data_IF_776767186629
#
_entry.id   IF_776767186629
#
_cell.length_a   1.000
_cell.length_b   1.000
_cell.length_c   1.000
_cell.angle_alpha   90.00
_cell.angle_beta   90.00
_cell.angle_gamma   90.00
#
_symmetry.space_group_name_H-M   'P 1'
#
loop_
_entity.id
_entity.type
_entity.pdbx_description
1 polymer ?
#
# COMPACT_ATOMS: atom_id res chain seq x y z
N UNK A 1 58.03 27.32 -24.09
CA UNK A 1 57.17 27.31 -24.83
C UNK A 1 56.75 25.86 -25.07
N UNK A 2 57.39 24.50 -24.73
CA UNK A 2 56.42 23.37 -24.87
C UNK A 2 56.13 23.02 -24.44
N UNK A 3 56.41 23.18 -22.28
CA UNK A 3 55.71 21.95 -21.45
C UNK A 3 54.62 22.97 -21.15
N UNK A 4 53.83 23.86 -21.42
CA UNK A 4 52.94 24.44 -21.34
C UNK A 4 51.73 23.46 -22.78
N UNK A 5 52.07 23.59 -23.49
CA UNK A 5 51.50 22.69 -24.52
C UNK A 5 51.55 20.83 -24.18
N UNK A 6 51.95 20.20 -23.16
CA UNK A 6 52.26 19.46 -23.08
C UNK A 6 51.06 19.16 -21.58
N UNK A 7 51.10 20.13 -20.87
CA UNK A 7 50.25 19.62 -20.05
C UNK A 7 48.99 20.36 -20.59
N UNK A 8 48.47 21.21 -21.34
CA UNK A 8 47.08 21.16 -21.88
C UNK A 8 46.63 20.15 -22.73
N UNK A 9 47.48 19.30 -23.36
CA UNK A 9 47.19 17.67 -23.49
C UNK A 9 47.05 16.75 -22.96
N UNK A 10 47.59 16.85 -21.75
CA UNK A 10 47.38 15.71 -20.68
C UNK A 10 46.00 16.31 -19.82
N UNK A 11 45.52 17.52 -19.85
CA UNK A 11 43.91 17.85 -19.59
C UNK A 11 43.11 17.66 -20.44
N UNK A 12 43.46 17.92 -21.34
CA UNK A 12 42.61 17.45 -22.67
C UNK A 12 42.10 16.02 -22.46
N UNK A 13 43.19 15.14 -22.64
CA UNK A 13 42.96 13.92 -22.41
C UNK A 13 42.43 13.32 -21.31
N UNK A 14 42.46 14.10 -19.75
CA UNK A 14 41.55 13.33 -18.77
C UNK A 14 40.46 13.65 -19.02
N UNK A 15 40.37 14.98 -19.52
CA UNK A 15 38.82 15.69 -19.64
C UNK A 15 37.86 14.59 -20.12
N UNK A 16 38.67 14.06 -21.41
CA UNK A 16 38.13 12.98 -22.53
C UNK A 16 37.64 11.42 -22.05
N UNK A 17 38.21 11.65 -21.01
CA UNK A 17 38.04 10.01 -19.77
C UNK A 17 36.87 9.95 -18.96
N UNK A 18 36.49 11.01 -18.75
CA UNK A 18 35.64 11.40 -17.78
C UNK A 18 34.50 11.25 -18.24
N UNK A 19 34.11 10.61 -19.52
CA UNK A 19 32.59 10.19 -19.88
C UNK A 19 31.80 8.85 -19.38
N UNK A 20 32.51 7.79 -19.15
CA UNK A 20 32.31 6.68 -18.33
C UNK A 20 32.51 6.83 -16.77
N UNK A 21 32.95 7.90 -16.11
CA UNK A 21 32.70 8.05 -14.37
C UNK A 21 31.47 8.42 -14.70
N UNK A 22 30.50 8.95 -15.05
CA UNK A 22 29.32 9.29 -15.03
C UNK A 22 27.86 8.46 -15.13
N UNK A 23 28.21 7.64 -15.97
CA UNK A 23 27.22 6.53 -16.14
C UNK A 23 27.00 5.75 -14.93
N UNK A 24 26.06 6.04 -14.25
CA UNK A 24 25.07 5.51 -13.23
C UNK A 24 24.51 3.69 -13.85
N UNK A 25 25.00 3.01 -13.20
CA UNK A 25 24.42 1.75 -13.22
C UNK A 25 22.93 1.41 -13.36
N UNK A 26 22.80 0.65 -14.28
CA UNK A 26 21.35 0.81 -14.33
C UNK A 26 21.16 -0.26 -13.18
N UNK A 27 19.80 -0.11 -12.82
CA UNK A 27 19.49 -0.33 -11.34
C UNK A 27 18.91 -2.24 -11.29
N UNK A 28 19.54 -2.73 -10.93
CA UNK A 28 18.97 -4.37 -10.86
C UNK A 28 17.17 -3.99 -11.03
N UNK A 29 16.99 -4.88 -11.44
CA UNK A 29 15.54 -5.20 -11.10
C UNK A 29 15.00 -5.22 -9.89
N UNK A 30 16.23 -6.47 -8.98
CA UNK A 30 15.85 -6.20 -7.89
C UNK A 30 15.83 -5.44 -6.95
N UNK A 31 16.89 -4.44 -6.91
CA UNK A 31 17.28 -3.11 -6.28
C UNK A 31 15.91 -2.05 -6.59
N UNK A 32 15.15 -2.21 -8.24
CA UNK A 32 14.16 -1.45 -8.34
C UNK A 32 12.70 -2.14 -7.23
N UNK A 33 12.50 -3.49 -7.37
CA UNK A 33 11.80 -3.85 -6.68
C UNK A 33 11.29 -3.41 -5.14
N UNK A 34 12.47 -3.89 -4.61
CA UNK A 34 12.68 -3.29 -3.19
C UNK A 34 12.77 -2.03 -2.94
N UNK A 35 12.81 -1.34 -3.39
CA UNK A 35 12.94 0.54 -3.37
C UNK A 35 11.21 0.15 -3.96
N UNK A 36 10.46 -0.02 -4.69
CA UNK A 36 8.91 0.46 -4.72
C UNK A 36 8.06 -0.46 -3.57
N UNK A 37 8.58 -1.47 -2.94
CA UNK A 37 7.95 -2.11 -2.00
C UNK A 37 8.10 -1.32 -0.55
N UNK A 38 9.51 -0.86 -0.18
CA UNK A 38 9.62 0.20 0.97
C UNK A 38 9.02 1.15 0.95
N UNK A 39 8.67 1.57 -0.32
CA UNK A 39 7.91 2.98 -0.32
C UNK A 39 6.08 2.81 -0.79
N UNK A 40 6.06 1.40 -0.47
CA UNK A 40 4.30 1.10 0.00
C UNK A 40 4.23 1.68 1.85
N UNK A 41 3.13 2.27 1.97
CA UNK A 41 2.85 2.65 3.45
C UNK A 41 1.63 1.49 3.35
N UNK A 42 1.79 0.41 4.38
CA UNK A 42 1.33 -0.72 5.16
C UNK A 42 0.08 -0.10 5.94
N UNK A 43 -0.04 0.79 6.23
CA UNK A 43 -0.83 1.34 7.65
C UNK A 43 -1.79 2.05 6.48
N UNK A 44 -1.82 2.40 5.22
CA UNK A 44 -3.10 3.01 4.69
C UNK A 44 -3.72 2.35 3.59
N UNK A 45 -4.92 2.42 4.23
CA UNK A 45 -5.88 1.89 2.66
C UNK A 45 -5.83 2.48 1.95
N UNK A 46 -5.32 2.14 0.61
CA UNK A 46 -5.61 2.85 -0.70
C UNK A 46 -6.84 3.03 -1.49
N UNK A 47 -7.64 1.80 -1.36
CA UNK A 47 -8.91 1.70 -1.76
C UNK A 47 -9.72 0.85 -0.87
N UNK A 48 -10.97 0.85 -0.27
CA UNK A 48 -11.92 -0.04 0.74
C UNK A 48 -12.53 -0.88 -0.36
N UNK A 49 -12.89 -2.24 -0.43
CA UNK A 49 -13.78 -2.98 -1.35
C UNK A 49 -14.68 -2.93 -1.54
N UNK A 50 -14.78 -3.45 -3.12
CA UNK A 50 -16.15 -3.00 -3.60
C UNK A 50 -17.11 -3.64 -3.28
N UNK A 51 -18.11 -3.06 -2.74
CA UNK A 51 -19.57 -2.98 -2.10
C UNK A 51 -20.20 -2.91 -3.53
N UNK A 52 -21.52 -3.64 -3.61
CA UNK A 52 -22.64 -3.32 -4.82
C UNK A 52 -23.20 -2.16 -4.50
N UNK A 53 -23.10 -1.67 -3.09
CA UNK A 53 -24.33 -0.06 -2.47
C UNK A 53 -23.50 0.59 -2.26
N UNK A 54 -22.14 0.66 -2.63
CA UNK A 54 -21.04 1.24 -2.69
C UNK A 54 -20.87 1.78 -3.43
N UNK A 55 -20.52 0.75 -4.43
CA UNK A 55 -19.80 1.17 -6.34
C UNK A 55 -19.97 2.44 -6.91
N UNK A 56 -21.28 3.16 -6.85
CA UNK A 56 -21.84 4.23 -7.18
C UNK A 56 -20.56 5.53 -6.68
N UNK A 57 -20.20 5.46 -5.43
CA UNK A 57 -19.63 6.23 -4.85
C UNK A 57 -18.42 6.80 -5.04
N UNK A 58 -18.01 7.64 -5.86
CA UNK A 58 -16.63 7.83 -6.05
C UNK A 58 -15.60 8.92 -4.76
N UNK A 59 -16.35 9.34 -4.19
CA UNK A 59 -15.80 10.24 -3.41
C UNK A 59 -15.08 8.89 -1.69
N UNK A 60 -13.77 9.04 -1.40
CA UNK A 60 -13.38 8.03 -0.75
C UNK A 60 -13.50 8.09 0.57
N UNK A 61 -13.89 9.26 1.18
CA UNK A 61 -14.66 9.38 2.57
C UNK A 61 -15.60 8.94 2.52
N UNK A 62 -16.93 9.38 1.57
CA UNK A 62 -18.19 8.30 1.76
C UNK A 62 -18.11 7.27 1.27
N UNK A 63 -17.31 6.35 0.24
CA UNK A 63 -16.63 5.27 0.29
C UNK A 63 -16.38 4.11 1.61
N UNK A 64 -15.66 5.17 2.38
CA UNK A 64 -15.14 4.51 3.47
C UNK A 64 -16.67 4.24 4.48
N UNK A 65 -17.30 5.11 4.68
CA UNK A 65 -18.20 5.59 5.46
C UNK A 65 -19.15 4.29 5.31
N UNK A 66 -19.85 4.37 4.04
CA UNK A 66 -20.61 3.17 3.41
C UNK A 66 -20.02 1.94 3.56
N UNK A 67 -18.71 1.60 3.54
CA UNK A 67 -18.30 0.28 3.92
C UNK A 67 -18.49 0.02 5.37
N UNK A 68 -18.44 0.58 5.76
CA UNK A 68 -18.22 0.28 7.51
C UNK A 68 -20.18 0.53 8.30
N UNK A 69 -20.55 1.02 7.36
CA UNK A 69 -22.09 0.99 7.67
C UNK A 69 -22.33 -0.17 7.14
N UNK A 70 -22.13 -0.78 6.18
CA UNK A 70 -22.59 -1.92 5.17
C UNK A 70 -22.14 -3.00 6.34
N UNK A 71 -20.54 -2.99 6.73
CA UNK A 71 -20.11 -3.98 7.30
C UNK A 71 -20.71 -4.37 8.82
N UNK A 72 -21.28 -3.38 9.22
CA UNK A 72 -22.29 -3.01 10.69
C UNK A 72 -23.24 -3.46 10.61
N UNK A 73 -23.94 -3.44 9.74
CA UNK A 73 -25.38 -4.00 9.42
C UNK A 73 -25.28 -5.44 9.14
N UNK A 74 -24.42 -6.15 8.49
CA UNK A 74 -23.69 -7.30 8.03
C UNK A 74 -23.50 -8.04 9.92
N UNK A 75 -22.77 -7.22 10.48
CA UNK A 75 -22.09 -7.89 11.77
C UNK A 75 -23.79 -7.98 12.93
N UNK A 76 -24.68 -7.33 12.89
CA UNK A 76 -26.10 -7.14 13.52
C UNK A 76 -26.76 -7.57 12.84
N UNK A 77 -26.89 -8.53 11.79
CA UNK A 77 -27.57 -9.06 10.84
C UNK A 77 -27.28 -10.57 11.62
N UNK A 78 -26.02 -10.91 11.81
CA UNK A 78 -24.92 -12.23 12.05
C UNK A 78 -25.53 -12.26 13.62
N UNK A 79 -25.39 -11.56 14.60
CA UNK A 79 -25.46 -11.44 15.76
C UNK A 79 -27.06 -11.96 15.91
N UNK A 80 -28.13 -10.88 15.23
CA UNK A 80 -29.57 -10.61 15.52
C UNK A 80 -30.18 -13.01 15.08
N UNK A 81 -29.33 -13.63 13.79
CA UNK A 81 -29.35 -14.75 13.51
C UNK A 81 -29.06 -15.79 14.87
N UNK A 82 -28.21 -15.55 15.10
CA UNK A 82 -26.89 -16.77 16.05
C UNK A 82 -27.80 -17.15 17.43
N UNK A 83 -27.88 -17.76 18.25
CA UNK A 83 -28.02 -18.73 19.40
C UNK A 83 -27.00 -18.24 20.23
N UNK A 84 -26.27 -16.70 20.61
CA UNK A 84 -25.10 -16.46 21.64
C UNK A 84 -25.70 -17.52 22.75
N UNK A 85 -24.76 -17.98 23.55
CA UNK A 85 -24.06 -19.24 24.06
C UNK A 85 -24.26 -18.36 25.70
N UNK A 86 -24.70 -17.14 25.73
CA UNK A 86 -24.34 -16.06 26.85
C UNK A 86 -25.77 -16.27 27.79
N UNK A 87 -26.27 -17.53 28.17
CA UNK A 87 -27.26 -17.86 29.32
C UNK A 87 -27.03 -17.22 30.87
N UNK A 88 -25.81 -16.80 30.90
CA UNK A 88 -26.11 -16.07 32.57
C UNK A 88 -25.00 -14.54 32.80
N UNK A 89 -24.20 -14.35 31.84
CA UNK A 89 -23.11 -12.98 31.98
C UNK A 89 -24.11 -11.79 30.93
N UNK A 90 -24.17 -10.14 32.29
CA UNK A 90 -24.83 -9.21 31.11
C UNK A 90 -23.37 -8.94 30.41
N UNK A 91 -23.09 -9.34 29.37
CA UNK A 91 -22.00 -9.17 28.87
C UNK A 91 -22.74 -7.34 27.15
N UNK A 92 -22.24 -6.13 27.77
CA UNK A 92 -22.98 -4.89 27.03
C UNK A 92 -22.16 -4.70 25.76
N UNK A 93 -20.74 -5.24 25.76
CA UNK A 93 -19.80 -5.61 24.89
C UNK A 93 -18.93 -6.79 23.83
N UNK A 94 -19.18 -7.36 22.87
CA UNK A 94 -18.66 -8.04 21.98
C UNK A 94 -17.40 -7.53 21.14
N UNK A 95 -16.54 -8.11 21.35
CA UNK A 95 -15.22 -7.97 20.67
C UNK A 95 -15.22 -9.24 19.33
N UNK A 96 -15.61 -8.66 18.24
CA UNK A 96 -15.52 -9.64 17.21
C UNK A 96 -14.35 -9.23 16.06
N UNK A 97 -13.74 -10.44 15.92
CA UNK A 97 -12.54 -10.13 14.62
C UNK A 97 -13.69 -10.66 13.14
N UNK A 98 -13.17 -9.73 12.38
CA UNK A 98 -13.85 -9.57 10.20
C UNK A 98 -12.44 -10.05 9.83
N UNK A 99 -12.56 -10.67 9.21
CA UNK A 99 -11.81 -10.72 7.92
C UNK A 99 -12.09 -10.43 6.80
N UNK A 100 -11.80 -9.72 5.66
CA UNK A 100 -11.93 -9.09 4.98
C UNK A 100 -10.88 -8.94 3.28
N UNK A 101 -11.84 -10.07 2.74
CA UNK A 101 -10.39 -10.62 1.75
C UNK A 101 -10.43 -9.99 0.20
N UNK A 102 -9.60 -9.50 -0.38
CA UNK A 102 -9.85 -8.56 -1.47
C UNK A 102 -10.89 -8.66 -2.60
N UNK A 103 -11.30 -10.16 -2.77
CA UNK A 103 -12.74 -10.11 -3.78
C UNK A 103 -13.72 -9.31 -2.67
N UNK A 104 -13.50 -9.02 -1.81
CA UNK A 104 -15.09 -8.53 -0.88
C UNK A 104 -15.63 -9.27 -0.09
N UNK A 105 -15.20 -10.81 0.08
CA UNK A 105 -15.84 -11.97 1.22
C UNK A 105 -15.13 -11.52 2.37
N UNK A 106 -16.51 -11.61 3.36
CA UNK A 106 -16.18 -11.40 4.89
C UNK A 106 -16.40 -12.41 5.37
N UNK A 107 -15.33 -13.11 6.22
CA UNK A 107 -15.37 -14.07 7.06
C UNK A 107 -15.34 -13.71 8.65
N UNK A 108 -16.57 -13.82 9.56
CA UNK A 108 -16.49 -13.61 11.08
C UNK A 108 -16.09 -15.31 11.91
N UNK A 109 -14.69 -14.58 12.72
CA UNK A 109 -14.18 -15.46 13.62
C UNK A 109 -14.59 -15.24 14.79
#
# INVERSE_FOLDING_TARGET
MQFKQIFFLILLFVCSTSCDYFTKPIPSKEALLEKELKAIDWNKVDQYPSIVECDSIENPSRKQQCFFEYLTSVIQQKLSQDTLPFESVDIDTIIVKVIVFPDATIEFE
#
